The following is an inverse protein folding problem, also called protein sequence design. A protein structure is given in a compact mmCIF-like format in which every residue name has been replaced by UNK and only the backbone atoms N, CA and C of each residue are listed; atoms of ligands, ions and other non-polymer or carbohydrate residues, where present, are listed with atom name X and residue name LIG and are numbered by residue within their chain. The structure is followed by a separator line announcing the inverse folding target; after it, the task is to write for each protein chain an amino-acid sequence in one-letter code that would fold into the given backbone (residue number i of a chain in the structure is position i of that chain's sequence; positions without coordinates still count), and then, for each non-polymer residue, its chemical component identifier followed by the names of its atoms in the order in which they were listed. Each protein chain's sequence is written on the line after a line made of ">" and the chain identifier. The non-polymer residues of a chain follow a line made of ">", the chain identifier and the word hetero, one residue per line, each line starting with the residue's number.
data_IF_752740603983
#
_entry.id   IF_752740603983
#
_cell.length_a   1.000
_cell.length_b   1.000
_cell.length_c   1.000
_cell.angle_alpha   90.00
_cell.angle_beta   90.00
_cell.angle_gamma   90.00
#
_symmetry.space_group_name_H-M   'P 1'
#
loop_
_entity.id
_entity.type
_entity.pdbx_description
1 polymer ?
#
# COMPACT_ATOMS: atom_id res chain seq x y z
N UNK A 1 -5.47 -35.61 34.43
CA UNK A 1 -6.06 -35.07 32.99
C UNK A 1 -6.33 -33.90 32.60
N UNK A 2 -4.89 -33.69 32.09
CA UNK A 2 -5.09 -32.09 31.19
C UNK A 2 -5.38 -31.44 30.43
N UNK A 3 -6.47 -30.73 31.38
CA UNK A 3 -7.97 -29.41 30.39
C UNK A 3 -7.45 -29.22 29.21
N UNK A 4 -7.15 -29.48 28.21
CA UNK A 4 -7.19 -28.95 26.87
C UNK A 4 -8.00 -27.43 27.09
N UNK A 5 -7.76 -26.44 27.39
CA UNK A 5 -8.30 -25.02 27.21
C UNK A 5 -8.49 -25.10 25.94
N UNK A 6 -9.63 -25.13 25.32
CA UNK A 6 -9.80 -24.60 24.19
C UNK A 6 -10.01 -22.89 24.00
N UNK A 7 -8.78 -22.74 23.38
CA UNK A 7 -8.59 -21.09 23.03
C UNK A 7 -9.47 -21.05 21.78
N UNK A 8 -10.70 -20.12 22.38
CA UNK A 8 -11.14 -19.63 21.58
C UNK A 8 -10.82 -18.32 20.61
N UNK A 9 -9.24 -18.27 20.77
CA UNK A 9 -8.09 -17.39 19.57
C UNK A 9 -7.54 -18.10 18.87
N UNK A 10 -7.82 -19.62 18.60
CA UNK A 10 -6.92 -19.87 18.33
C UNK A 10 -7.99 -20.20 16.76
N UNK A 11 -7.23 -19.92 15.40
CA UNK A 11 -8.29 -19.97 14.26
C UNK A 11 -8.48 -21.27 13.42
N UNK A 12 -8.37 -21.90 14.21
CA UNK A 12 -8.21 -23.73 13.57
C UNK A 12 -9.42 -24.58 14.39
N UNK A 13 -9.86 -23.65 15.83
CA UNK A 13 -10.98 -24.33 16.45
C UNK A 13 -11.84 -23.24 16.06
N UNK A 14 -12.04 -22.22 15.87
CA UNK A 14 -12.67 -20.74 15.69
C UNK A 14 -12.45 -20.11 14.41
N UNK A 15 -13.47 -20.51 13.01
CA UNK A 15 -12.86 -19.28 11.69
C UNK A 15 -13.23 -17.98 12.22
N UNK A 16 -13.99 -17.70 13.32
CA UNK A 16 -14.27 -16.24 13.37
C UNK A 16 -12.89 -15.42 14.13
N UNK A 17 -11.92 -16.40 15.08
CA UNK A 17 -10.88 -15.84 15.73
C UNK A 17 -9.99 -15.24 14.48
N UNK A 18 -9.79 -15.64 13.37
CA UNK A 18 -9.08 -15.16 12.35
C UNK A 18 -9.31 -13.72 12.11
N UNK A 19 -10.61 -13.20 12.63
CA UNK A 19 -11.14 -11.62 12.94
C UNK A 19 -11.14 -10.99 14.03
N UNK A 20 -10.39 -11.40 15.16
CA UNK A 20 -10.84 -10.44 16.47
C UNK A 20 -9.95 -9.98 16.51
N UNK A 21 -8.82 -10.25 15.92
CA UNK A 21 -7.37 -9.26 16.33
C UNK A 21 -7.51 -8.34 14.87
N UNK A 22 -6.99 -7.11 15.41
CA UNK A 22 -7.11 -5.66 14.72
C UNK A 22 -5.69 -6.12 13.52
N UNK A 23 -4.77 -6.73 13.86
CA UNK A 23 -3.49 -7.22 13.04
C UNK A 23 -3.87 -8.10 12.32
N UNK A 24 -4.70 -9.01 11.96
CA UNK A 24 -5.44 -9.82 11.16
C UNK A 24 -6.12 -8.98 10.27
N UNK A 25 -7.11 -8.20 10.64
CA UNK A 25 -7.77 -7.36 9.40
C UNK A 25 -6.28 -6.38 8.70
N UNK A 26 -5.42 -5.75 9.51
CA UNK A 26 -4.23 -5.73 8.79
C UNK A 26 -3.81 -6.92 7.45
N UNK A 27 -3.46 -7.77 7.80
CA UNK A 27 -2.89 -8.64 6.65
C UNK A 27 -3.74 -8.85 5.35
N UNK A 28 -4.85 -8.59 5.71
CA UNK A 28 -6.33 -8.87 4.63
C UNK A 28 -5.88 -7.34 3.72
N UNK A 29 -6.27 -6.26 4.41
CA UNK A 29 -6.19 -4.63 3.71
C UNK A 29 -5.02 -4.10 3.46
N UNK A 30 -4.02 -4.38 4.28
CA UNK A 30 -2.55 -3.84 4.01
C UNK A 30 -2.27 -4.38 1.95
N UNK A 31 -2.03 -5.92 1.96
CA UNK A 31 -1.54 -6.22 0.44
C UNK A 31 -2.55 -5.68 -0.39
N UNK A 32 -3.86 -5.68 -0.41
CA UNK A 32 -5.14 -5.08 -0.84
C UNK A 32 -4.78 -3.55 -1.60
N UNK A 33 -4.45 -3.01 -0.68
CA UNK A 33 -4.19 -1.43 -0.58
C UNK A 33 -2.59 -1.46 -1.27
N UNK A 34 -1.41 -2.07 -0.57
CA UNK A 34 -0.45 -1.90 -1.60
C UNK A 34 -0.64 -2.18 -3.13
N UNK A 35 -1.38 -2.94 -3.60
CA UNK A 35 -1.37 -3.74 -4.90
C UNK A 35 -2.36 -2.42 -5.67
N UNK A 36 -3.17 -2.07 -4.54
CA UNK A 36 -4.11 -0.93 -5.43
C UNK A 36 -3.64 0.31 -5.68
N UNK A 37 -2.77 0.34 -4.43
CA UNK A 37 -1.34 1.66 -5.05
C UNK A 37 -0.51 1.64 -5.71
N UNK A 38 -0.05 0.74 -6.13
CA UNK A 38 1.27 0.00 -7.34
C UNK A 38 0.40 0.25 -9.05
N UNK A 39 -1.43 0.06 -8.23
CA UNK A 39 -1.61 -0.48 -9.93
C UNK A 39 -1.95 1.33 -10.04
N UNK A 40 -2.65 2.39 -9.32
CA UNK A 40 -3.14 3.44 -9.39
C UNK A 40 -1.79 4.40 -10.20
N UNK A 41 -0.72 4.29 -8.99
CA UNK A 41 0.95 4.49 -9.44
C UNK A 41 1.09 4.45 -10.98
N UNK A 42 1.05 3.06 -11.34
CA UNK A 42 1.39 2.97 -12.74
C UNK A 42 0.27 3.34 -13.96
N UNK A 43 -0.89 3.88 -13.70
CA UNK A 43 -1.50 3.85 -14.31
C UNK A 43 -1.55 5.93 -14.57
N UNK A 44 -1.61 6.22 -13.30
CA UNK A 44 -1.04 7.86 -13.19
C UNK A 44 0.38 8.14 -14.46
N UNK A 45 1.39 7.53 -13.98
CA UNK A 45 2.60 7.39 -14.98
C UNK A 45 2.19 6.93 -16.37
N UNK A 46 2.01 6.21 -16.70
CA UNK A 46 1.28 6.11 -18.07
C UNK A 46 0.61 7.09 -18.93
N UNK A 47 -0.54 7.71 -18.05
CA UNK A 47 -1.16 8.90 -18.84
C UNK A 47 -0.47 10.15 -18.23
N UNK A 48 0.28 10.29 -17.51
CA UNK A 48 1.56 11.73 -17.04
C UNK A 48 2.39 11.22 -18.56
N UNK A 49 2.53 10.45 -19.01
CA UNK A 49 3.58 10.03 -19.69
C UNK A 49 3.06 10.36 -21.35
N UNK A 50 1.79 9.95 -21.30
CA UNK A 50 1.29 9.72 -22.54
C UNK A 50 0.72 11.68 -23.24
N UNK A 51 -0.03 12.24 -21.90
CA UNK A 51 0.00 13.45 -22.23
C UNK A 51 0.94 14.23 -22.21
N UNK A 52 2.32 13.86 -21.92
CA UNK A 52 3.46 14.52 -22.30
C UNK A 52 3.75 14.55 -24.14
N UNK A 53 3.23 13.06 -24.13
CA UNK A 53 3.89 12.97 -25.83
C UNK A 53 3.07 13.85 -26.79
N UNK A 54 1.63 14.17 -26.65
CA UNK A 54 0.73 14.61 -26.95
C UNK A 54 0.52 16.28 -27.23
N UNK A 55 1.02 17.03 -26.16
CA UNK A 55 0.66 17.93 -25.73
C UNK A 55 1.62 18.97 -26.91
N UNK A 56 2.29 18.82 -27.40
CA UNK A 56 2.91 19.64 -28.65
C UNK A 56 3.61 20.81 -28.66
N UNK A 57 3.44 21.57 -29.17
CA UNK A 57 3.51 23.28 -28.85
C UNK A 57 2.57 23.73 -28.18
N UNK A 58 1.57 23.33 -27.55
CA UNK A 58 0.50 23.90 -26.67
C UNK A 58 1.12 24.76 -25.06
N UNK A 59 1.53 25.54 -24.70
CA UNK A 59 2.28 26.07 -23.56
C UNK A 59 1.47 25.51 -22.70
N UNK A 60 0.33 25.64 -22.82
CA UNK A 60 -1.02 25.01 -21.41
C UNK A 60 -0.60 24.43 -21.20
N UNK A 61 -0.92 22.90 -22.53
CA UNK A 61 -0.50 21.14 -21.63
C UNK A 61 0.68 20.76 -21.87
N UNK A 62 1.78 21.52 -22.46
CA UNK A 62 3.19 21.80 -21.88
C UNK A 62 2.85 21.94 -20.17
N UNK A 63 2.82 22.39 -20.26
CA UNK A 63 2.83 23.40 -18.11
C UNK A 63 1.66 22.33 -17.54
N UNK A 64 0.60 21.98 -18.12
CA UNK A 64 -0.39 20.76 -17.30
C UNK A 64 0.39 19.13 -17.35
N UNK A 65 0.76 19.19 -18.31
CA UNK A 65 1.98 17.77 -18.30
C UNK A 65 2.87 17.69 -17.19
N UNK A 66 3.50 18.74 -17.29
CA UNK A 66 4.92 18.92 -16.13
C UNK A 66 4.41 19.10 -14.97
N UNK A 67 3.60 19.89 -14.45
CA UNK A 67 2.65 19.19 -13.30
C UNK A 67 2.02 17.80 -13.20
N UNK A 68 1.60 17.59 -13.97
CA UNK A 68 1.16 15.98 -13.90
C UNK A 68 2.26 14.97 -13.37
N UNK A 69 3.44 15.24 -14.27
CA UNK A 69 4.76 14.55 -13.87
C UNK A 69 4.77 14.74 -12.44
N UNK A 70 5.17 15.94 -11.63
CA UNK A 70 5.90 16.27 -10.76
C UNK A 70 4.86 15.58 -9.69
N UNK A 71 4.13 15.71 -9.79
CA UNK A 71 2.69 14.64 -9.04
C UNK A 71 2.66 13.38 -8.90
N UNK A 72 3.09 12.78 -10.03
CA UNK A 72 3.66 11.59 -10.39
C UNK A 72 4.53 11.20 -9.56
N UNK A 73 5.62 12.02 -9.77
CA UNK A 73 6.73 11.73 -9.49
C UNK A 73 6.76 11.91 -7.36
N UNK A 74 6.15 12.88 -7.07
CA UNK A 74 5.99 13.00 -5.91
C UNK A 74 5.76 12.03 -4.99
N UNK A 75 4.19 11.50 -5.42
CA UNK A 75 3.39 10.34 -5.13
C UNK A 75 4.24 9.06 -4.93
N UNK A 76 5.16 8.84 -5.81
CA UNK A 76 6.40 7.47 -6.15
C UNK A 76 7.14 7.68 -4.67
N UNK A 77 7.43 8.99 -4.55
CA UNK A 77 8.17 9.53 -3.59
C UNK A 77 7.48 9.53 -1.98
N UNK A 78 6.34 9.84 -1.86
CA UNK A 78 5.51 9.27 -1.06
C UNK A 78 5.42 8.13 -0.60
N UNK A 79 4.76 7.12 -1.64
CA UNK A 79 5.33 5.80 -1.60
C UNK A 79 6.17 4.88 -0.63
N UNK A 80 7.18 5.08 -1.23
CA UNK A 80 9.10 5.03 -0.79
C UNK A 80 8.70 5.51 0.46
N UNK A 81 8.69 6.73 1.11
CA UNK A 81 8.84 7.04 1.90
C UNK A 81 7.79 6.07 3.50
N UNK A 82 6.73 6.21 2.78
CA UNK A 82 5.67 5.47 3.51
C UNK A 82 6.48 4.11 4.22
N UNK A 83 6.65 3.09 2.77
CA UNK A 83 7.42 1.68 2.98
C UNK A 83 8.65 2.12 4.20
N UNK A 84 9.26 3.16 3.55
CA UNK A 84 10.62 2.82 4.67
C UNK A 84 9.87 3.30 6.26
N UNK A 85 8.50 3.52 6.27
CA UNK A 85 8.41 4.03 8.00
C UNK A 85 7.72 2.76 8.17
N UNK A 86 7.14 2.30 7.93
CA UNK A 86 6.45 1.07 8.28
C UNK A 86 7.96 0.00 8.31
N UNK A 87 8.66 -0.29 7.82
CA UNK A 87 9.72 -1.11 8.19
C UNK A 87 10.36 -0.81 9.08
N UNK A 88 10.40 0.54 8.99
CA UNK A 88 11.51 1.24 10.06
C UNK A 88 11.09 0.92 11.89
N UNK A 89 10.01 1.01 11.70
CA UNK A 89 8.65 0.80 12.99
C UNK A 89 8.36 -1.15 13.01
N UNK A 90 8.78 -1.71 11.93
CA UNK A 90 8.42 -3.33 12.32
C UNK A 90 9.96 -3.61 12.87
N UNK A 91 11.06 -2.65 12.35
CA UNK A 91 12.18 -3.04 13.00
C UNK A 91 12.42 -3.23 14.56
N UNK A 92 12.18 -1.77 14.71
CA UNK A 92 12.35 -1.27 15.87
C UNK A 92 10.77 -1.63 17.60
N UNK A 93 9.63 -1.89 16.88
CA UNK A 93 8.83 -2.92 17.84
C UNK A 93 9.33 -4.15 17.60
N UNK A 94 10.40 -4.71 16.97
CA UNK A 94 10.42 -6.37 16.58
C UNK A 94 8.89 -7.48 16.50
N UNK A 95 7.55 -6.41 15.81
CA UNK A 95 6.71 -7.14 15.50
C UNK A 95 7.15 -7.96 13.64
N UNK A 96 6.38 -9.00 13.94
CA UNK A 96 6.72 -9.81 12.53
C UNK A 96 5.33 -9.72 11.61
N UNK A 97 6.31 -8.78 10.74
CA UNK A 97 5.09 -7.83 9.50
C UNK A 97 4.58 -9.19 8.73
N UNK A 98 3.76 -9.15 8.26
CA UNK A 98 3.10 -10.23 6.80
C UNK A 98 4.14 -9.86 6.02
N UNK A 99 5.34 -8.81 5.84
CA UNK A 99 6.30 -8.58 4.98
C UNK A 99 7.04 -8.80 5.53
#
# INVERSE_FOLDING_TARGET
>A
MNVYAIDFSDPTVNPLAKFAKVADLMNIFLPLLIIGAAFILLVMLLYGGYLRIIAGDSPENVAKAQKTMTFAILGLIVVIIAFVIVKLITVIFGISSPF
#
